data_IF_724271984846
#
_entry.id   IF_724271984846
#
_cell.length_a   1.000
_cell.length_b   1.000
_cell.length_c   1.000
_cell.angle_alpha   90.00
_cell.angle_beta   90.00
_cell.angle_gamma   90.00
#
_symmetry.space_group_name_H-M   'P 1'
#
loop_
_entity.id
_entity.type
_entity.pdbx_description
1 polymer ?
#
# COMPACT_ATOMS: atom_id res chain seq x y z
N UNK A 1 -0.83 -28.62 -22.47
CA UNK A 1 -0.57 -28.03 -22.06
C UNK A 1 -0.11 -27.38 -21.71
N UNK A 2 -0.25 -27.46 -21.14
CA UNK A 2 -0.23 -26.47 -20.68
C UNK A 2 0.27 -26.14 -19.81
N UNK A 3 0.69 -26.35 -19.66
CA UNK A 3 1.05 -25.95 -18.81
C UNK A 3 0.96 -25.18 -17.84
N UNK A 4 0.86 -25.58 -17.78
CA UNK A 4 1.29 -25.03 -17.49
C UNK A 4 1.70 -24.44 -16.29
N UNK A 5 1.50 -24.17 -15.63
CA UNK A 5 1.50 -23.42 -15.46
C UNK A 5 1.53 -23.71 -14.82
N UNK A 6 1.72 -23.38 -14.72
CA UNK A 6 2.22 -22.43 -14.43
C UNK A 6 1.71 -22.32 -13.70
N UNK A 7 1.48 -22.36 -12.53
CA UNK A 7 1.50 -21.86 -12.44
C UNK A 7 1.74 -21.28 -11.75
N UNK A 8 1.73 -21.49 -11.85
CA UNK A 8 2.29 -20.85 -11.57
C UNK A 8 2.02 -19.69 -10.96
N UNK A 9 1.92 -19.95 -10.85
CA UNK A 9 2.06 -19.28 -10.78
C UNK A 9 1.92 -18.68 -10.01
N UNK A 10 1.24 -18.85 -9.40
CA UNK A 10 1.55 -18.74 -8.33
C UNK A 10 1.73 -17.32 -7.80
N UNK A 11 3.03 -17.20 -7.94
CA UNK A 11 3.23 -16.71 -7.11
C UNK A 11 3.47 -15.32 -7.68
N UNK A 12 3.71 -15.31 -9.23
CA UNK A 12 3.90 -14.42 -9.59
C UNK A 12 2.91 -13.58 -9.68
N UNK A 13 2.25 -13.53 -9.49
CA UNK A 13 1.21 -12.59 -9.79
C UNK A 13 1.60 -11.32 -9.01
N UNK A 14 2.73 -11.36 -8.19
CA UNK A 14 2.98 -10.21 -7.40
C UNK A 14 4.04 -9.83 -8.22
N UNK A 15 4.53 -10.22 -9.47
CA UNK A 15 5.43 -9.59 -10.11
C UNK A 15 5.17 -8.62 -11.39
N UNK A 16 3.61 -8.61 -11.43
CA UNK A 16 3.35 -7.74 -12.54
C UNK A 16 2.69 -6.14 -12.02
N UNK A 17 3.54 -5.54 -12.49
CA UNK A 17 3.34 -3.87 -11.75
C UNK A 17 2.09 -3.26 -12.89
N UNK A 18 1.17 -2.94 -11.69
CA UNK A 18 0.04 -2.54 -12.22
C UNK A 18 -0.08 -0.82 -12.91
N UNK A 19 -0.53 -0.63 -14.11
CA UNK A 19 0.57 0.10 -14.32
C UNK A 19 -0.44 1.55 -14.46
N UNK A 20 0.20 2.56 -14.22
CA UNK A 20 -0.10 4.07 -13.99
C UNK A 20 -2.12 4.44 -14.28
N UNK A 21 -2.26 4.03 -15.66
CA UNK A 21 -3.30 4.84 -15.92
C UNK A 21 -4.47 3.66 -15.42
N UNK A 22 -4.29 2.64 -15.57
CA UNK A 22 -4.87 1.41 -14.30
C UNK A 22 -5.59 1.68 -12.93
N UNK A 23 -4.37 1.68 -12.75
CA UNK A 23 -4.06 2.46 -11.02
C UNK A 23 -4.78 3.81 -10.58
N UNK A 24 -4.69 4.82 -11.40
CA UNK A 24 -4.94 5.84 -10.76
C UNK A 24 -6.87 5.81 -11.28
N UNK A 25 -7.00 5.62 -12.41
CA UNK A 25 -8.66 5.30 -12.71
C UNK A 25 -9.29 4.25 -11.16
N UNK A 26 -8.45 3.39 -10.63
CA UNK A 26 -8.56 2.93 -9.62
C UNK A 26 -9.30 3.99 -8.49
N UNK A 27 -7.74 3.73 -8.01
CA UNK A 27 -8.09 5.68 -7.19
C UNK A 27 -9.38 6.62 -7.36
N UNK A 28 -9.37 6.76 -8.54
CA UNK A 28 -10.70 7.65 -9.08
C UNK A 28 -11.91 7.07 -8.46
N UNK A 29 -12.32 5.67 -9.01
CA UNK A 29 -13.37 5.13 -8.94
C UNK A 29 -13.50 4.62 -7.09
N UNK A 30 -12.71 4.62 -6.48
CA UNK A 30 -12.35 3.80 -5.03
C UNK A 30 -12.83 5.07 -4.04
N UNK A 31 -12.61 6.41 -4.73
CA UNK A 31 -12.74 7.62 -3.50
C UNK A 31 -14.71 7.80 -3.90
N UNK A 32 -15.19 7.07 -5.07
CA UNK A 32 -16.70 7.61 -5.16
C UNK A 32 -17.28 6.71 -3.93
N UNK A 33 -18.60 6.96 -3.62
CA UNK A 33 -19.45 6.82 -2.72
C UNK A 33 -19.85 5.13 -2.85
N UNK A 34 -20.19 5.09 -4.11
CA UNK A 34 -20.32 3.68 -4.57
C UNK A 34 -19.65 2.80 -5.23
N UNK A 35 -18.07 2.95 -4.58
CA UNK A 35 -16.96 2.33 -5.34
C UNK A 35 -17.10 0.57 -5.01
N UNK A 36 -17.09 -0.02 -6.29
CA UNK A 36 -16.76 -1.31 -6.04
C UNK A 36 -15.94 -1.99 -5.30
N UNK A 37 -15.67 -3.31 -4.75
CA UNK A 37 -14.24 -3.67 -4.13
C UNK A 37 -13.39 -3.60 -4.62
N UNK A 38 -13.63 -4.27 -5.80
CA UNK A 38 -12.38 -4.66 -6.93
C UNK A 38 -11.66 -3.46 -7.19
N UNK A 39 -12.24 -2.14 -7.28
CA UNK A 39 -11.69 -0.64 -7.60
C UNK A 39 -10.82 -0.51 -6.31
N UNK A 40 -11.54 -0.83 -4.93
CA UNK A 40 -10.64 -0.54 -3.61
C UNK A 40 -9.27 -1.40 -3.73
N UNK A 41 -9.77 -2.54 -4.16
CA UNK A 41 -8.78 -3.28 -4.09
C UNK A 41 -7.48 -3.19 -4.91
N UNK A 42 -7.93 -2.53 -5.88
CA UNK A 42 -6.82 -2.02 -6.93
C UNK A 42 -6.06 -1.17 -6.55
N UNK A 43 -6.90 -0.16 -6.19
CA UNK A 43 -6.40 1.26 -5.57
C UNK A 43 -4.96 1.29 -4.37
N UNK A 44 -5.97 0.73 -3.45
CA UNK A 44 -4.88 0.10 -2.27
C UNK A 44 -3.97 -0.53 -3.14
N UNK A 45 -3.48 -1.57 -3.60
CA UNK A 45 -2.25 -2.61 -4.28
C UNK A 45 -1.86 -1.59 -5.48
N UNK A 46 -2.48 -0.52 -6.31
CA UNK A 46 -1.66 0.40 -6.78
C UNK A 46 -0.79 1.66 -5.69
N UNK A 47 -1.45 2.29 -4.90
CA UNK A 47 -0.75 3.65 -4.61
C UNK A 47 0.25 2.56 -3.28
N UNK A 48 0.22 1.11 -2.75
CA UNK A 48 1.08 0.35 -2.46
C UNK A 48 2.19 0.02 -2.89
N UNK A 49 2.19 0.33 -4.07
CA UNK A 49 3.02 0.08 -5.01
C UNK A 49 4.04 1.56 -5.61
N UNK A 50 3.31 2.16 -5.58
CA UNK A 50 3.72 3.68 -5.13
C UNK A 50 4.42 3.86 -4.15
N UNK A 51 4.08 3.51 -3.11
CA UNK A 51 5.11 3.92 -1.98
C UNK A 51 6.46 3.29 -2.20
N UNK A 52 6.26 1.84 -2.89
CA UNK A 52 7.25 1.09 -2.54
C UNK A 52 8.29 1.69 -3.57
N UNK A 53 7.78 1.99 -4.53
CA UNK A 53 9.11 2.54 -5.97
C UNK A 53 9.21 4.33 -5.26
N UNK A 54 8.29 5.27 -4.53
CA UNK A 54 8.71 5.86 -4.32
C UNK A 54 9.70 5.80 -3.49
N UNK A 55 10.03 5.11 -2.68
CA UNK A 55 10.46 4.51 -1.24
C UNK A 55 11.07 3.25 -0.97
N UNK A 56 11.97 2.67 -1.91
CA UNK A 56 12.14 1.13 -1.53
C UNK A 56 13.10 1.09 -0.92
N UNK A 57 12.72 -0.01 0.00
CA UNK A 57 13.30 -0.74 0.77
C UNK A 57 12.67 -1.78 1.72
N UNK A 58 13.50 -2.14 2.62
CA UNK A 58 12.41 -3.28 3.83
C UNK A 58 12.43 -2.60 4.81
N UNK A 59 12.93 -1.58 6.00
CA UNK A 59 13.03 -1.35 7.20
C UNK A 59 10.92 -0.98 7.77
N UNK A 60 10.39 -0.74 6.91
CA UNK A 60 8.86 -0.70 7.24
C UNK A 60 7.69 -1.24 6.47
N UNK A 61 7.30 -2.00 6.83
CA UNK A 61 5.92 -2.86 6.37
C UNK A 61 4.68 -1.78 6.63
N UNK A 62 4.06 -1.95 5.91
CA UNK A 62 2.66 -1.35 5.17
C UNK A 62 1.21 -1.79 4.86
N UNK A 63 0.58 -2.50 5.85
CA UNK A 63 -0.37 -2.85 5.94
C UNK A 63 -2.01 -2.92 5.88
N UNK A 64 -2.77 -2.93 4.51
CA UNK A 64 -3.87 -2.59 4.73
C UNK A 64 -5.11 -3.52 4.25
N UNK A 65 -5.13 -4.81 5.38
CA UNK A 65 -6.17 -5.67 5.43
C UNK A 65 -7.63 -5.34 4.52
N UNK A 66 -7.92 -6.26 3.56
CA UNK A 66 -7.50 -7.63 2.98
C UNK A 66 -6.63 -7.20 1.88
N UNK A 67 -6.43 -6.21 1.69
CA UNK A 67 -6.22 -6.06 0.31
C UNK A 67 -4.67 -6.31 -0.35
N UNK A 68 -3.77 -5.91 0.90
CA UNK A 68 -2.33 -5.90 0.36
C UNK A 68 -1.31 -5.54 1.58
N UNK A 69 -0.26 -5.27 1.17
CA UNK A 69 1.11 -5.27 2.15
C UNK A 69 2.05 -5.30 1.68
N UNK A 70 3.24 -4.24 1.34
CA UNK A 70 4.32 -3.69 0.92
C UNK A 70 5.48 -3.72 2.04
N UNK A 71 6.38 -4.22 1.61
CA UNK A 71 7.91 -3.13 2.22
C UNK A 71 7.97 -2.02 1.71
N UNK A 72 8.63 -0.65 2.29
CA UNK A 72 8.91 0.29 1.85
C UNK A 72 10.22 0.89 2.64
N UNK A 73 10.98 1.64 2.56
CA UNK A 73 11.97 2.77 3.14
C UNK A 73 12.88 2.08 3.17
N UNK A 74 14.20 2.67 3.02
CA UNK A 74 15.49 2.35 2.78
C UNK A 74 15.70 2.39 4.60
N UNK A 75 16.78 1.67 5.09
CA UNK A 75 16.88 2.02 6.87
C UNK A 75 17.75 0.11 7.20
N UNK A 76 18.12 0.11 8.51
CA UNK A 76 18.16 -0.83 9.39
C UNK A 76 17.68 -2.05 8.99
N UNK A 77 18.32 -3.10 8.23
CA UNK A 77 17.57 -4.33 8.18
C UNK A 77 17.06 -5.15 8.89
N UNK A 78 16.19 -6.17 9.63
CA UNK A 78 15.95 -6.66 10.72
C UNK A 78 16.57 -8.34 10.19
N UNK A 79 17.05 -8.67 11.20
CA UNK A 79 17.90 -10.00 11.05
C UNK A 79 17.41 -11.07 10.63
N UNK A 80 15.48 -11.56 11.21
CA UNK A 80 14.40 -12.23 10.71
C UNK A 80 13.01 -12.31 11.35
N UNK A 81 12.67 -12.74 10.26
CA UNK A 81 11.15 -12.27 10.97
C UNK A 81 10.42 -11.27 10.18
N UNK A 82 9.70 -10.75 11.02
CA UNK A 82 8.61 -9.34 11.13
C UNK A 82 9.45 -8.36 11.15
N UNK A 83 9.39 -7.40 10.44
CA UNK A 83 9.79 -6.22 10.39
C UNK A 83 9.87 -5.13 11.23
N UNK A 84 10.83 -4.61 11.82
CA UNK A 84 10.99 -4.26 13.04
C UNK A 84 10.09 -2.90 13.04
N UNK A 85 9.14 -2.69 12.11
CA UNK A 85 8.11 -0.99 11.85
C UNK A 85 7.09 -1.71 11.50
N UNK A 86 5.96 -1.05 11.38
CA UNK A 86 4.70 -1.89 11.05
C UNK A 86 3.49 -0.80 10.99
N UNK A 87 3.35 -0.50 9.99
CA UNK A 87 2.28 0.62 9.60
C UNK A 87 1.11 -0.59 9.16
N UNK A 88 0.03 -0.31 9.86
CA UNK A 88 -1.41 -0.96 9.75
C UNK A 88 -2.77 -0.13 9.84
N UNK A 89 -3.35 -0.19 8.72
CA UNK A 89 -4.95 1.03 8.64
C UNK A 89 -5.67 -0.02 7.60
N UNK A 90 -6.84 0.78 7.51
CA UNK A 90 -7.88 -0.06 6.34
C UNK A 90 -7.80 1.15 5.08
N UNK A 91 -8.57 0.61 4.37
CA UNK A 91 -8.47 0.76 2.91
C UNK A 91 -9.07 2.75 3.12
N UNK A 92 -10.13 2.91 3.34
CA UNK A 92 -9.93 4.51 3.48
C UNK A 92 -9.46 5.55 3.94
N UNK A 93 -8.74 4.90 5.08
CA UNK A 93 -7.95 5.77 5.58
C UNK A 93 -6.86 6.13 4.92
N UNK A 94 -6.17 4.89 4.31
CA UNK A 94 -4.69 4.55 3.30
C UNK A 94 -5.11 5.70 2.12
N UNK A 95 -6.13 5.18 1.31
CA UNK A 95 -7.02 6.22 0.30
C UNK A 95 -6.61 7.55 0.21
N UNK A 96 -6.87 7.78 1.67
CA UNK A 96 -6.97 9.39 2.40
C UNK A 96 -5.94 10.06 2.38
N UNK A 97 -5.32 8.86 2.63
CA UNK A 97 -3.89 9.18 2.74
C UNK A 97 -2.69 9.79 2.09
N UNK A 98 -2.81 8.35 0.85
CA UNK A 98 -1.99 8.10 -0.60
C UNK A 98 -2.54 9.35 -1.67
N UNK A 99 -3.89 9.64 -1.32
CA UNK A 99 -4.04 11.17 -2.37
C UNK A 99 -3.94 12.87 -1.77
N UNK A 100 -3.95 12.41 -0.74
CA UNK A 100 -4.00 13.69 0.13
C UNK A 100 -5.43 14.02 1.01
N UNK A 101 -6.29 13.80 1.09
CA UNK A 101 -7.39 13.88 1.56
C UNK A 101 -7.49 13.86 2.89
N UNK A 102 -6.39 13.37 3.70
CA UNK A 102 -6.09 13.69 4.93
C UNK A 102 -4.72 13.29 5.63
N UNK A 103 -4.05 13.75 6.30
CA UNK A 103 -3.08 13.83 6.62
C UNK A 103 -2.47 12.85 7.74
N UNK A 104 -1.54 12.56 7.62
CA UNK A 104 -0.72 11.56 8.89
C UNK A 104 -0.78 11.67 10.06
N UNK A 105 -0.41 13.14 10.32
CA UNK A 105 -0.95 13.21 11.92
C UNK A 105 -2.30 13.28 12.02
N UNK A 106 -3.50 13.59 11.31
CA UNK A 106 -4.91 13.77 12.11
C UNK A 106 -5.12 12.36 11.95
N UNK A 107 -5.13 11.20 10.99
CA UNK A 107 -5.07 10.01 11.03
C UNK A 107 -3.98 9.32 11.91
N UNK A 108 -2.87 9.69 12.16
CA UNK A 108 -2.62 8.97 13.49
C UNK A 108 -3.11 9.64 15.12
N UNK A 109 -3.42 10.73 14.59
CA UNK A 109 -3.98 11.73 16.26
C UNK A 109 -5.44 10.69 16.75
N UNK A 110 -6.56 10.24 15.50
CA UNK A 110 -7.82 10.01 16.06
C UNK A 110 -7.71 8.18 15.68
N UNK A 111 -6.42 7.38 16.14
CA UNK A 111 -5.99 6.03 15.87
C UNK A 111 -6.43 5.32 14.60
N UNK A 112 -6.53 6.03 13.48
CA UNK A 112 -7.28 5.44 12.48
C UNK A 112 -5.87 4.65 11.63
N UNK A 113 -4.59 5.27 11.90
CA UNK A 113 -3.26 4.51 11.61
C UNK A 113 -2.49 3.74 12.98
N UNK A 114 -2.43 2.93 12.91
CA UNK A 114 -1.63 2.06 13.91
C UNK A 114 -0.37 2.07 13.62
N UNK A 115 0.36 2.53 14.21
CA UNK A 115 2.48 2.28 13.46
C UNK A 115 2.69 1.68 15.25
N UNK A 116 4.39 0.73 14.49
CA UNK A 116 4.54 0.52 15.96
C UNK A 116 6.06 0.22 14.93
N UNK A 117 7.08 1.00 16.02
CA UNK A 117 8.51 1.07 15.87
C UNK A 117 8.49 2.36 15.60
N UNK A 118 10.33 2.54 15.55
CA UNK A 118 10.46 3.96 16.06
C UNK A 118 10.56 4.91 14.19
N UNK A 119 10.66 4.26 13.13
CA UNK A 119 10.61 4.32 11.81
C UNK A 119 9.43 3.92 11.06
N UNK A 120 8.55 3.78 12.03
CA UNK A 120 6.99 3.49 11.54
C UNK A 120 6.18 5.01 11.13
N UNK A 121 7.03 5.91 9.88
CA UNK A 121 5.93 6.83 9.00
C UNK A 121 6.98 6.76 8.41
N UNK A 122 5.47 6.89 7.26
CA UNK A 122 5.63 7.18 5.99
C UNK A 122 5.22 8.32 5.36
N UNK A 123 4.62 9.53 6.19
CA UNK A 123 4.48 11.09 5.78
C UNK A 123 5.12 11.45 4.67
N UNK A 124 6.77 10.96 5.18
CA UNK A 124 7.42 12.34 3.75
C UNK A 124 7.04 11.79 2.61
N UNK A 125 6.58 10.92 2.19
CA UNK A 125 6.21 10.36 1.19
C UNK A 125 5.01 10.54 0.02
N UNK A 126 4.12 11.13 1.56
CA UNK A 126 2.50 11.14 1.31
C UNK A 126 2.19 12.61 0.75
N UNK A 127 1.53 12.85 -0.17
CA UNK A 127 0.55 11.82 -0.96
C UNK A 127 1.33 11.00 -1.97
N UNK A 128 1.24 10.10 -2.40
CA UNK A 128 1.18 9.45 -3.43
C UNK A 128 0.48 9.69 -4.75
N UNK A 129 -0.65 10.00 -5.08
CA UNK A 129 -1.18 9.90 -6.10
C UNK A 129 -2.40 11.31 -5.97
N UNK A 130 -2.39 12.19 -6.87
CA UNK A 130 -3.19 13.00 -7.21
C UNK A 130 -4.27 12.80 -8.38
N UNK A 131 -5.30 12.01 -8.05
CA UNK A 131 -6.38 11.80 -8.80
C UNK A 131 -6.83 12.56 -9.86
#
# INVERSE_FOLDING_TARGET
MRPLVPRLTTLEPMAKRIPDLAGTDAVRAALLPDAERAETALAVRYTLQCLAERAPGKSVEVRVPPFGAVQAVEGPGHTRGTPPNVIETDAATWLALATGEDTWADARGRGAVRASGVRADVSAWLPLVRP
#
